data_IF_753077112365
#
_entry.id   IF_753077112365
#
_cell.length_a   1.000
_cell.length_b   1.000
_cell.length_c   1.000
_cell.angle_alpha   90.00
_cell.angle_beta   90.00
_cell.angle_gamma   90.00
#
_symmetry.space_group_name_H-M   'P 1'
#
loop_
_entity.id
_entity.type
_entity.pdbx_description
1 polymer ?
#
# COMPACT_ATOMS: atom_id res chain seq x y z
N UNK A 1 -14.23 -4.49 -16.96
CA UNK A 1 -13.96 -4.21 -15.43
C UNK A 1 -13.54 -5.59 -15.19
N UNK A 2 -11.78 -5.43 -15.09
CA UNK A 2 -10.99 -6.11 -13.79
C UNK A 2 -11.32 -6.60 -13.00
N UNK A 3 -12.25 -7.65 -12.56
CA UNK A 3 -12.91 -8.42 -11.47
C UNK A 3 -11.31 -9.12 -10.89
N UNK A 4 -10.74 -8.40 -10.43
CA UNK A 4 -9.76 -8.84 -9.39
C UNK A 4 -10.34 -9.44 -8.19
N UNK A 5 -10.10 -10.87 -7.82
CA UNK A 5 -10.64 -11.19 -6.64
C UNK A 5 -10.66 -10.12 -5.01
N UNK A 6 -11.47 -9.95 -4.84
CA UNK A 6 -11.20 -8.75 -4.05
C UNK A 6 -10.70 -9.28 -2.50
N UNK A 7 -10.38 -10.53 -2.60
CA UNK A 7 -9.40 -11.40 -1.54
C UNK A 7 -8.52 -11.05 -1.55
N UNK A 8 -7.66 -11.59 -2.63
CA UNK A 8 -5.83 -10.78 -3.30
C UNK A 8 -6.24 -9.85 -3.06
N UNK A 9 -6.98 -8.56 -3.32
CA UNK A 9 -6.84 -7.41 -2.88
C UNK A 9 -6.57 -6.91 -1.40
N UNK A 10 -7.86 -7.41 -0.89
CA UNK A 10 -7.96 -6.97 0.82
C UNK A 10 -6.90 -7.69 1.65
N UNK A 11 -6.30 -9.09 1.13
CA UNK A 11 -5.42 -9.70 1.56
C UNK A 11 -3.79 -8.99 1.49
N UNK A 12 -3.31 -7.77 -0.37
CA UNK A 12 -2.53 -7.42 -0.32
C UNK A 12 -2.81 -6.18 0.62
N UNK A 13 -3.69 -5.20 -0.08
CA UNK A 13 -3.82 -3.90 1.29
C UNK A 13 -4.14 -3.97 2.50
N UNK A 14 -4.07 -5.68 2.98
CA UNK A 14 -4.40 -5.69 4.83
C UNK A 14 -2.89 -5.50 4.90
N UNK A 15 -1.57 -6.49 4.50
CA UNK A 15 -0.71 -6.50 4.79
C UNK A 15 -0.23 -5.13 4.75
N UNK A 16 0.09 -4.47 3.48
CA UNK A 16 0.45 -2.73 3.11
C UNK A 16 0.13 -2.41 4.46
N UNK A 17 -1.21 -2.52 4.71
CA UNK A 17 -1.31 -1.31 6.20
C UNK A 17 -1.15 -1.89 7.39
N UNK A 18 -0.85 -3.27 7.24
CA UNK A 18 0.22 -4.05 8.90
C UNK A 18 1.29 -3.36 8.92
N UNK A 19 2.04 -3.53 7.68
CA UNK A 19 3.31 -3.21 7.57
C UNK A 19 3.84 -1.61 7.64
N UNK A 20 2.66 -0.67 7.60
CA UNK A 20 2.81 0.45 7.85
C UNK A 20 2.57 0.58 9.23
N UNK A 21 1.30 0.60 10.10
CA UNK A 21 0.78 0.48 11.30
C UNK A 21 1.75 -0.44 12.09
N UNK A 22 2.37 -1.47 11.52
CA UNK A 22 3.88 -2.04 12.13
C UNK A 22 5.06 -1.77 12.80
N UNK A 23 5.10 0.05 11.43
CA UNK A 23 6.51 0.44 11.32
C UNK A 23 7.56 -0.57 10.41
N UNK A 24 7.04 -1.28 9.89
CA UNK A 24 7.99 -2.22 9.10
C UNK A 24 8.50 -1.88 7.97
N UNK A 25 7.18 -0.81 7.52
CA UNK A 25 7.54 -0.11 6.41
C UNK A 25 7.79 1.26 6.41
N UNK A 26 8.70 2.37 6.47
CA UNK A 26 9.50 3.30 7.07
C UNK A 26 8.45 4.10 6.54
N UNK A 27 7.56 5.32 7.11
CA UNK A 27 7.56 6.92 6.32
C UNK A 27 8.49 7.54 5.50
N UNK A 28 8.41 8.10 4.40
CA UNK A 28 9.28 8.35 2.88
C UNK A 28 10.14 7.60 2.39
N UNK A 29 9.66 5.91 3.03
CA UNK A 29 10.17 5.07 2.67
C UNK A 29 9.73 4.46 0.43
N UNK A 30 10.63 4.58 -0.35
CA UNK A 30 10.07 4.63 -1.70
C UNK A 30 9.40 3.13 -2.15
N UNK A 31 8.35 3.34 -1.91
CA UNK A 31 7.17 1.76 -2.76
C UNK A 31 7.00 1.98 -3.96
N UNK A 32 7.66 1.14 -4.90
CA UNK A 32 7.08 1.18 -6.19
C UNK A 32 6.69 -0.51 -6.19
N UNK A 33 5.68 -0.27 -7.69
CA UNK A 33 5.33 -1.87 -7.84
C UNK A 33 5.88 -3.13 -7.71
N UNK A 34 7.12 -3.32 -7.94
CA UNK A 34 8.14 -4.15 -8.08
C UNK A 34 8.86 -4.50 -6.22
N UNK A 35 8.52 -3.28 -5.61
CA UNK A 35 9.10 -3.73 -4.34
C UNK A 35 8.10 -4.10 -4.22
N UNK A 36 7.02 -3.71 -3.74
CA UNK A 36 5.57 -4.20 -3.24
C UNK A 36 5.37 -5.39 -3.61
N UNK A 37 5.27 -6.10 -5.15
CA UNK A 37 5.45 -7.33 -5.70
C UNK A 37 6.35 -8.36 -4.96
N UNK A 38 7.20 -7.97 -5.06
CA UNK A 38 8.51 -8.76 -4.22
C UNK A 38 8.43 -8.94 -2.69
N UNK A 39 7.89 -7.93 -1.78
CA UNK A 39 7.66 -7.87 -0.40
C UNK A 39 6.51 -8.56 -0.06
N UNK A 40 5.26 -8.98 -0.91
CA UNK A 40 4.19 -9.47 -0.42
C UNK A 40 4.24 -10.75 -1.23
N UNK A 41 4.99 -11.02 -2.59
CA UNK A 41 5.15 -11.46 -3.35
C UNK A 41 4.06 -12.52 -4.36
N UNK A 42 3.12 -10.98 -4.69
CA UNK A 42 2.04 -11.36 -5.38
C UNK A 42 2.30 -10.74 -7.07
N UNK A 43 1.87 -11.00 -8.04
CA UNK A 43 1.97 -11.13 -9.18
C UNK A 43 0.64 -10.02 -9.55
N UNK A 44 0.90 -9.06 -10.55
CA UNK A 44 0.47 -8.00 -11.33
C UNK A 44 -0.75 -8.33 -11.76
N UNK A 45 -2.04 -7.32 -10.70
CA UNK A 45 -2.59 -6.04 -11.62
C UNK A 45 -3.29 -5.86 -10.62
N UNK A 46 -3.35 -6.29 -9.45
CA UNK A 46 -3.39 -5.42 -8.07
C UNK A 46 -2.99 -4.59 -7.33
N UNK A 47 -1.44 -4.48 -7.33
CA UNK A 47 -0.52 -3.68 -6.91
C UNK A 47 -0.88 -2.39 -7.01
N UNK A 48 -0.87 -1.90 -8.73
CA UNK A 48 -1.46 -0.71 -8.94
C UNK A 48 -2.80 0.09 -8.32
N UNK A 49 -3.63 -0.62 -8.50
CA UNK A 49 -5.06 -0.64 -7.72
C UNK A 49 -5.10 -0.46 -5.85
N UNK A 50 -4.08 -1.09 -5.11
CA UNK A 50 -3.69 -1.30 -3.82
C UNK A 50 -3.02 0.48 -3.57
N UNK A 51 -2.10 0.60 -4.48
CA UNK A 51 -1.52 1.77 -4.28
C UNK A 51 -2.10 2.93 -4.49
N UNK A 52 -3.24 2.49 -5.51
CA UNK A 52 -3.64 4.20 -5.71
C UNK A 52 -4.97 4.20 -4.42
N UNK A 53 -5.40 3.26 -3.88
CA UNK A 53 -6.51 3.32 -2.46
C UNK A 53 -5.84 3.60 -1.67
N UNK A 54 -4.58 2.99 -1.66
CA UNK A 54 -3.90 3.88 -0.12
C UNK A 54 -3.47 5.38 -0.45
N UNK A 55 -2.91 5.72 -1.59
CA UNK A 55 -3.28 7.30 -2.30
C UNK A 55 -4.38 7.97 -1.81
N UNK A 56 -5.48 7.22 -2.11
CA UNK A 56 -6.64 7.96 -1.54
C UNK A 56 -7.28 8.47 -0.27
N UNK A 57 -6.42 7.20 0.61
CA UNK A 57 -6.63 7.27 2.01
C UNK A 57 -5.81 7.79 2.36
N UNK A 58 -4.90 8.72 1.92
CA UNK A 58 -3.47 9.51 1.82
C UNK A 58 -2.49 8.68 2.82
N UNK A 59 -2.49 7.78 2.55
CA UNK A 59 -1.53 6.07 3.50
C UNK A 59 -0.34 6.34 2.70
N UNK A 60 -0.19 6.59 1.04
CA UNK A 60 0.64 7.21 0.34
C UNK A 60 1.11 8.99 -0.21
N UNK A 61 1.94 8.94 -0.55
CA UNK A 61 2.52 10.02 -1.47
C UNK A 61 3.25 10.12 -2.63
N UNK A 62 2.79 10.45 -3.76
CA UNK A 62 3.77 10.59 -5.20
C UNK A 62 3.02 10.37 -5.66
N UNK A 63 3.62 9.61 -7.40
CA UNK A 63 2.86 9.68 -8.16
C UNK A 63 3.31 7.56 -8.42
N UNK A 64 2.56 7.43 -9.37
CA UNK A 64 2.67 5.58 -9.95
C UNK A 64 3.96 6.01 -10.91
N UNK A 65 4.43 7.22 -11.62
CA UNK A 65 5.30 7.22 -12.90
C UNK A 65 6.40 7.22 -12.41
N UNK A 66 6.73 7.89 -10.75
CA UNK A 66 8.34 8.11 -10.10
C UNK A 66 8.54 7.11 -8.99
N UNK A 67 7.88 6.07 -8.37
CA UNK A 67 7.22 5.65 -7.75
C UNK A 67 6.15 6.71 -6.42
N UNK A 68 5.79 5.53 -5.12
CA UNK A 68 5.24 6.44 -4.82
C UNK A 68 6.27 6.52 -2.98
N UNK A 69 5.84 6.99 -2.22
CA UNK A 69 6.60 6.70 -0.86
C UNK A 69 5.69 6.65 0.20
N UNK A 70 6.16 5.77 1.14
CA UNK A 70 5.00 5.77 2.48
C UNK A 70 4.83 7.52 3.28
N UNK A 71 3.77 7.82 3.34
CA UNK A 71 3.24 8.77 4.23
C UNK A 71 3.18 8.27 5.60
N UNK A 72 3.80 9.17 6.13
CA UNK A 72 3.70 8.45 7.94
C UNK A 72 2.37 8.98 8.26
N UNK A 73 1.62 7.16 8.95
CA UNK A 73 0.79 7.12 9.48
C UNK A 73 1.10 7.61 10.66
N UNK A 74 0.72 8.91 11.77
CA UNK A 74 1.09 9.03 12.57
C UNK A 74 -0.03 7.95 13.34
N UNK A 75 0.10 7.87 14.51
CA UNK A 75 -0.31 6.42 15.14
C UNK A 75 -1.64 7.10 15.60
N UNK A 76 -2.05 8.38 15.58
CA UNK A 76 -3.06 8.96 16.20
C UNK A 76 -4.63 8.79 15.17
N UNK A 77 -4.49 8.49 13.67
CA UNK A 77 -5.89 7.35 12.96
C UNK A 77 -5.60 6.29 13.11
N UNK A 78 -4.76 5.21 13.70
CA UNK A 78 -5.01 3.94 13.96
C UNK A 78 -6.25 3.66 15.38
N UNK A 79 -6.07 4.47 16.07
CA UNK A 79 -6.92 4.44 17.09
C UNK A 79 -8.40 4.69 17.14
N UNK A 80 -9.22 5.05 16.28
CA UNK A 80 -10.56 5.76 16.19
C UNK A 80 -10.73 4.72 15.21
N UNK A 81 -11.02 2.95 15.05
CA UNK A 81 -11.94 2.32 14.81
C UNK A 81 -12.40 1.59 15.95
#
# INVERSE_FOLDING_TARGET
MVSLPEEIFQETYGRVKKLIVTKKLVPGQLITEHRLSHTLNIKDDTIPVVLLQLRQESLLVGSLDNGLTVRELSEQEIAEM
#
